data_IF_160631621094
#
_entry.id   IF_160631621094
#
_cell.length_a   1.000
_cell.length_b   1.000
_cell.length_c   1.000
_cell.angle_alpha   90.00
_cell.angle_beta   90.00
_cell.angle_gamma   90.00
#
_symmetry.space_group_name_H-M   'P 1'
#
loop_
_entity.id
_entity.type
_entity.pdbx_description
1 polymer ?
#
# COMPACT_ATOMS: atom_id res chain seq x y z
N UNK A 1 -14.00 8.19 -42.69
CA UNK A 1 -14.65 9.20 -42.39
C UNK A 1 -13.88 9.73 -41.79
N UNK A 2 -13.16 10.78 -41.62
CA UNK A 2 -12.30 11.93 -41.25
C UNK A 2 -13.07 12.86 -40.23
N UNK A 3 -13.57 12.32 -39.01
CA UNK A 3 -13.83 12.89 -37.91
C UNK A 3 -13.44 14.50 -37.78
N UNK A 4 -13.94 15.80 -38.25
CA UNK A 4 -12.78 16.75 -37.36
C UNK A 4 -13.43 17.07 -36.30
N UNK A 5 -12.52 16.87 -35.41
CA UNK A 5 -12.90 17.08 -34.10
C UNK A 5 -13.08 18.81 -33.61
N UNK A 6 -12.90 19.84 -34.34
CA UNK A 6 -13.52 20.95 -34.38
C UNK A 6 -14.84 20.57 -34.49
N UNK A 7 -15.64 19.87 -35.45
CA UNK A 7 -17.40 19.89 -35.36
C UNK A 7 -17.76 19.20 -34.33
N UNK A 8 -17.32 18.36 -33.47
CA UNK A 8 -17.83 17.64 -32.19
C UNK A 8 -17.73 18.49 -30.87
N UNK A 9 -16.67 19.28 -30.80
CA UNK A 9 -16.77 20.92 -30.13
C UNK A 9 -17.90 21.52 -30.37
N UNK A 10 -18.65 21.93 -31.53
CA UNK A 10 -19.86 22.60 -31.98
C UNK A 10 -20.73 21.62 -31.31
N UNK A 11 -21.35 20.59 -31.19
CA UNK A 11 -22.52 19.98 -30.44
C UNK A 11 -22.62 19.85 -29.09
N UNK A 12 -21.33 19.50 -28.59
CA UNK A 12 -21.55 19.12 -27.26
C UNK A 12 -20.17 19.41 -26.26
N UNK A 13 -19.43 20.95 -26.62
CA UNK A 13 -18.65 21.05 -25.82
C UNK A 13 -18.23 20.50 -24.00
N UNK A 14 -19.70 20.77 -23.41
CA UNK A 14 -19.78 20.44 -21.77
C UNK A 14 -19.15 18.71 -22.04
N UNK A 15 -19.80 17.69 -22.74
CA UNK A 15 -19.15 16.39 -22.47
C UNK A 15 -18.12 15.97 -22.64
N UNK A 16 -17.06 16.74 -23.88
CA UNK A 16 -15.91 16.66 -24.29
C UNK A 16 -14.59 17.24 -22.93
N UNK A 17 -14.83 18.19 -22.47
CA UNK A 17 -14.49 18.53 -21.44
C UNK A 17 -14.60 18.20 -20.35
N UNK A 18 -15.47 17.16 -19.92
CA UNK A 18 -15.91 16.58 -18.62
C UNK A 18 -15.09 15.13 -19.31
N UNK A 19 -15.09 14.48 -20.10
CA UNK A 19 -14.16 13.16 -20.60
C UNK A 19 -12.89 13.37 -20.53
N UNK A 20 -12.48 15.01 -20.56
CA UNK A 20 -10.83 14.70 -20.63
C UNK A 20 -10.47 15.20 -19.09
N UNK A 21 -11.30 15.56 -18.17
CA UNK A 21 -11.18 15.80 -16.65
C UNK A 21 -11.35 14.28 -15.92
N UNK A 22 -12.78 13.61 -16.59
CA UNK A 22 -12.72 12.15 -15.86
C UNK A 22 -11.60 10.68 -16.48
N UNK A 23 -10.77 11.41 -17.55
CA UNK A 23 -9.85 10.74 -17.96
C UNK A 23 -8.67 10.73 -17.06
N UNK A 24 -8.19 12.07 -17.09
CA UNK A 24 -7.43 12.31 -15.91
C UNK A 24 -7.25 12.07 -14.18
N UNK A 25 -8.64 12.09 -13.75
CA UNK A 25 -8.98 11.82 -12.29
C UNK A 25 -9.21 10.23 -12.40
N UNK A 26 -9.58 9.47 -13.34
CA UNK A 26 -9.67 8.01 -13.19
C UNK A 26 -7.76 7.40 -13.50
N UNK A 27 -7.52 8.45 -14.02
CA UNK A 27 -5.88 7.88 -14.29
C UNK A 27 -5.16 8.03 -12.95
N UNK A 28 -5.53 9.07 -12.41
CA UNK A 28 -4.65 9.44 -10.61
C UNK A 28 -5.73 8.61 -9.77
N UNK A 29 -6.36 8.30 -9.68
CA UNK A 29 -7.30 7.56 -9.16
C UNK A 29 -6.76 5.75 -9.00
N UNK A 30 -6.31 5.18 -10.71
CA UNK A 30 -6.09 4.24 -10.91
C UNK A 30 -4.12 3.90 -10.24
N UNK A 31 -3.84 4.81 -10.83
CA UNK A 31 -2.18 4.63 -9.94
C UNK A 31 -2.25 5.00 -8.41
N UNK A 32 -2.85 5.36 -8.00
CA UNK A 32 -2.56 5.45 -6.05
C UNK A 32 -3.49 4.22 -5.18
N UNK A 33 -4.15 3.24 -6.61
CA UNK A 33 -5.15 2.31 -6.04
C UNK A 33 -4.23 1.53 -6.01
N UNK A 34 -3.80 1.09 -7.15
CA UNK A 34 -3.20 0.04 -7.74
C UNK A 34 -1.99 -1.03 -7.45
N UNK A 35 -1.70 0.18 -7.04
CA UNK A 35 -0.37 -0.41 -6.16
C UNK A 35 -0.43 -1.46 -5.26
N UNK A 36 0.62 -2.23 -5.09
CA UNK A 36 0.18 -3.67 -4.08
C UNK A 36 -0.75 -4.06 -4.16
N UNK A 37 -2.01 -3.93 -5.13
CA UNK A 37 -3.09 -4.95 -5.16
C UNK A 37 -2.83 -5.82 -6.27
N UNK A 38 -3.64 -7.43 -6.29
CA UNK A 38 -3.55 -8.47 -7.17
C UNK A 38 -4.38 -8.10 -8.56
N UNK A 39 -3.67 -8.41 -9.86
CA UNK A 39 -3.99 -8.37 -10.92
C UNK A 39 -5.53 -8.30 -11.30
N UNK A 40 -6.25 -9.71 -10.63
CA UNK A 40 -7.62 -9.54 -10.72
C UNK A 40 -8.40 -8.53 -10.43
N UNK A 41 -8.01 -7.97 -9.12
CA UNK A 41 -8.70 -6.95 -8.50
C UNK A 41 -8.01 -5.58 -9.03
N UNK A 42 -7.15 -5.59 -9.73
CA UNK A 42 -6.52 -4.13 -10.50
C UNK A 42 -7.44 -4.00 -11.67
N UNK A 43 -8.08 -5.34 -12.40
CA UNK A 43 -9.06 -5.14 -13.52
C UNK A 43 -10.37 -4.09 -13.32
N UNK A 44 -11.17 -4.65 -11.78
CA UNK A 44 -12.24 -3.98 -10.94
C UNK A 44 -11.96 -2.44 -10.74
N UNK A 45 -10.81 -1.74 -10.36
CA UNK A 45 -10.60 -0.90 -10.59
C UNK A 45 -10.17 0.16 -10.91
N UNK A 46 -9.67 -0.48 -12.33
CA UNK A 46 -9.33 0.18 -13.59
C UNK A 46 -11.40 0.72 -14.13
N UNK A 47 -11.72 -0.77 -14.36
CA UNK A 47 -13.34 -0.31 -14.94
C UNK A 47 -13.90 0.66 -14.06
N UNK A 48 -13.77 0.78 -12.85
CA UNK A 48 -14.61 1.62 -11.69
C UNK A 48 -13.94 2.87 -11.95
N UNK A 49 -12.52 3.10 -12.29
CA UNK A 49 -12.25 4.51 -12.24
C UNK A 49 -12.42 5.39 -13.39
N UNK A 50 -12.47 4.50 -14.77
CA UNK A 50 -13.02 4.92 -16.03
C UNK A 50 -14.45 4.87 -16.42
N UNK A 51 -15.47 4.29 -15.51
CA UNK A 51 -16.75 4.19 -15.84
C UNK A 51 -17.28 5.64 -16.42
N UNK A 52 -16.85 7.02 -15.89
CA UNK A 52 -17.06 8.69 -15.95
C UNK A 52 -17.14 9.00 -16.96
N UNK A 53 -15.85 8.77 -17.57
CA UNK A 53 -14.80 8.95 -19.36
C UNK A 53 -15.64 7.78 -19.87
N UNK A 54 -16.04 6.88 -19.90
CA UNK A 54 -16.51 6.32 -20.93
C UNK A 54 -18.46 6.49 -21.28
N UNK A 55 -19.07 6.71 -20.08
CA UNK A 55 -20.51 7.37 -20.29
C UNK A 55 -19.82 9.08 -20.56
N UNK A 56 -19.32 9.66 -20.89
CA UNK A 56 -18.86 11.03 -21.35
C UNK A 56 -18.41 11.19 -22.89
N UNK A 57 -17.50 10.21 -22.99
CA UNK A 57 -17.18 9.78 -24.40
C UNK A 57 -18.81 9.20 -25.34
N UNK A 58 -19.40 8.45 -24.76
CA UNK A 58 -20.90 7.84 -25.51
C UNK A 58 -21.91 8.76 -25.15
N UNK A 59 -21.86 10.26 -24.90
CA UNK A 59 -22.41 10.94 -24.80
C UNK A 59 -21.89 12.06 -25.89
N UNK A 60 -20.54 12.47 -25.80
CA UNK A 60 -19.95 13.05 -26.96
C UNK A 60 -20.24 12.49 -28.74
N UNK A 61 -20.39 11.18 -28.45
CA UNK A 61 -20.82 10.59 -30.08
C UNK A 61 -21.96 10.87 -30.45
N UNK A 62 -23.09 10.39 -29.12
CA UNK A 62 -24.01 10.35 -29.63
C UNK A 62 -24.79 11.86 -29.87
N UNK A 63 -23.80 12.81 -29.42
CA UNK A 63 -24.38 14.25 -29.48
C UNK A 63 -24.19 14.83 -31.16
N UNK A 64 -22.65 14.28 -31.88
CA UNK A 64 -22.67 14.28 -33.22
C UNK A 64 -22.86 13.40 -33.98
N UNK A 65 -23.56 12.30 -33.40
CA UNK A 65 -24.64 11.59 -34.06
C UNK A 65 -25.69 12.10 -34.95
N UNK A 66 -26.47 13.01 -33.40
CA UNK A 66 -27.69 13.16 -33.91
C UNK A 66 -28.48 14.20 -33.90
N UNK A 67 -26.80 15.21 -33.99
CA UNK A 67 -26.61 16.74 -34.65
C UNK A 67 -27.63 17.40 -33.48
N UNK A 68 -28.86 18.25 -34.26
CA UNK A 68 -29.52 19.23 -34.28
C UNK A 68 -30.77 18.50 -33.20
N UNK A 69 -31.38 17.39 -33.72
CA UNK A 69 -32.66 16.40 -33.24
C UNK A 69 -32.50 16.72 -31.93
N UNK A 70 -31.73 16.04 -30.94
CA UNK A 70 -31.56 15.69 -29.73
C UNK A 70 -30.59 16.31 -29.26
N UNK A 71 -30.02 17.69 -29.32
CA UNK A 71 -29.10 18.54 -28.98
C UNK A 71 -29.66 19.46 -27.59
N UNK A 72 -30.86 19.24 -26.96
CA UNK A 72 -30.99 19.97 -26.00
C UNK A 72 -31.48 18.87 -25.01
N UNK A 73 -31.65 17.85 -25.53
CA UNK A 73 -31.66 16.67 -24.59
C UNK A 73 -30.22 15.86 -24.40
N UNK A 74 -29.64 15.96 -24.96
CA UNK A 74 -28.52 15.51 -24.70
C UNK A 74 -27.33 16.80 -23.90
N UNK A 75 -27.59 17.18 -24.21
CA UNK A 75 -27.36 18.65 -22.71
C UNK A 75 -27.81 18.47 -21.72
N UNK A 76 -28.82 18.85 -21.54
CA UNK A 76 -29.69 18.55 -20.10
C UNK A 76 -29.29 17.28 -19.53
N UNK A 77 -29.30 16.01 -20.29
CA UNK A 77 -28.54 14.79 -19.87
C UNK A 77 -26.86 15.05 -19.46
N UNK A 78 -26.20 15.57 -20.10
CA UNK A 78 -24.98 16.08 -19.68
C UNK A 78 -24.54 16.86 -18.37
N UNK A 79 -25.80 17.52 -18.39
CA UNK A 79 -25.53 18.14 -17.07
C UNK A 79 -25.90 17.75 -15.85
N UNK A 80 -26.98 16.72 -15.95
CA UNK A 80 -27.67 15.95 -14.57
C UNK A 80 -26.68 14.92 -14.24
N UNK A 81 -26.05 14.08 -15.18
CA UNK A 81 -24.82 13.81 -15.35
C UNK A 81 -23.72 13.76 -14.59
N UNK A 82 -23.65 15.36 -15.35
CA UNK A 82 -22.29 15.97 -14.19
C UNK A 82 -22.24 16.51 -13.19
N UNK A 83 -23.54 16.61 -12.53
CA UNK A 83 -24.30 16.71 -11.01
C UNK A 83 -23.68 15.33 -10.09
N UNK A 84 -24.49 14.29 -10.49
CA UNK A 84 -23.76 12.85 -10.24
C UNK A 84 -22.60 12.48 -10.30
N UNK A 85 -22.00 12.69 -11.15
CA UNK A 85 -20.43 13.03 -11.14
C UNK A 85 -20.01 13.13 -10.05
N UNK A 86 -20.34 14.41 -9.49
CA UNK A 86 -19.54 14.65 -8.09
C UNK A 86 -19.34 13.46 -7.08
N UNK A 87 -21.26 13.14 -7.02
CA UNK A 87 -20.88 12.23 -5.84
C UNK A 87 -20.29 10.75 -5.99
N UNK A 88 -20.69 10.34 -7.40
CA UNK A 88 -19.83 9.01 -7.97
C UNK A 88 -18.06 9.68 -7.21
N UNK A 89 -18.07 10.58 -7.64
CA UNK A 89 -15.94 10.68 -7.63
C UNK A 89 -15.86 10.55 -5.98
N UNK A 90 -17.08 11.52 -5.14
CA UNK A 90 -16.29 11.00 -3.64
C UNK A 90 -16.52 10.15 -3.29
N UNK A 91 -17.49 9.11 -3.82
CA UNK A 91 -17.37 7.78 -2.93
C UNK A 91 -16.35 7.24 -3.19
N UNK A 92 -15.77 6.95 -4.77
CA UNK A 92 -14.98 6.41 -5.21
C UNK A 92 -13.75 6.73 -4.27
N UNK A 93 -13.49 8.05 -4.37
CA UNK A 93 -12.09 8.70 -3.12
C UNK A 93 -12.00 7.79 -2.44
N UNK A 94 -13.36 8.23 -1.72
CA UNK A 94 -13.40 7.36 -0.17
C UNK A 94 -13.45 6.19 0.13
N UNK A 95 -13.82 5.11 -0.67
CA UNK A 95 -13.16 3.88 -1.53
C UNK A 95 -12.18 3.96 -1.46
N UNK A 96 -11.40 4.22 -2.36
CA UNK A 96 -9.63 4.37 -2.51
C UNK A 96 -9.50 4.64 -1.58
N UNK A 97 -9.66 5.66 -1.05
CA UNK A 97 -8.62 5.85 0.88
C UNK A 97 -8.90 4.84 1.66
N UNK A 98 -10.43 4.19 2.10
CA UNK A 98 -10.56 2.83 2.64
C UNK A 98 -9.88 1.65 2.26
N UNK A 99 -9.76 1.67 0.96
CA UNK A 99 -8.67 0.11 0.31
C UNK A 99 -7.35 0.48 0.33
N UNK A 100 -6.66 1.38 -0.35
CA UNK A 100 -5.46 1.97 -0.07
C UNK A 100 -4.95 2.01 1.54
N UNK A 101 -5.60 2.02 2.33
CA UNK A 101 -5.53 2.28 4.07
C UNK A 101 -5.37 0.92 4.74
N UNK A 102 -6.09 0.19 3.90
CA UNK A 102 -6.29 -1.69 4.60
C UNK A 102 -5.75 -2.35 3.80
N UNK A 103 -5.22 -2.04 2.60
CA UNK A 103 -4.78 -3.56 1.86
C UNK A 103 -3.16 -2.99 2.01
N UNK A 104 -2.54 -4.36 2.69
CA UNK A 104 -1.12 -4.39 2.62
C UNK A 104 0.05 -4.68 1.14
N UNK A 105 0.88 -3.97 1.31
CA UNK A 105 1.54 -4.00 0.04
C UNK A 105 2.70 -5.43 0.27
N UNK A 106 2.17 -6.19 -0.76
CA UNK A 106 3.64 -7.14 -0.20
C UNK A 106 4.71 -7.34 -1.68
N UNK A 107 4.39 -6.53 -2.22
CA UNK A 107 5.52 -6.88 -3.46
C UNK A 107 6.51 -5.93 -3.09
N UNK A 108 8.20 -6.58 -2.83
CA UNK A 108 9.33 -6.54 -2.32
C UNK A 108 9.77 -5.01 -3.20
N UNK A 109 9.60 -4.96 -4.54
CA UNK A 109 9.72 -4.04 -5.53
C UNK A 109 9.53 -2.18 -5.04
N UNK A 110 8.57 -2.50 -3.88
CA UNK A 110 8.25 -1.31 -3.41
C UNK A 110 8.72 -0.89 -2.23
N UNK A 111 9.93 -1.73 -1.50
CA UNK A 111 10.73 -1.43 -0.44
C UNK A 111 11.33 -0.23 -0.29
N UNK A 112 11.90 0.24 -1.40
CA UNK A 112 12.90 1.70 -1.29
C UNK A 112 11.94 2.45 -1.11
N UNK A 113 10.39 2.07 -1.53
CA UNK A 113 9.77 3.53 -1.70
C UNK A 113 9.01 3.10 -0.77
N UNK A 114 8.56 2.69 0.23
CA UNK A 114 8.23 2.60 1.98
C UNK A 114 8.83 2.89 2.83
N UNK A 115 9.99 2.27 2.70
CA UNK A 115 11.10 1.97 3.79
C UNK A 115 12.11 2.54 3.89
N UNK A 116 11.38 4.60 4.15
CA UNK A 116 12.48 5.67 3.86
C UNK A 116 12.34 6.86 4.99
N UNK A 117 11.89 5.98 6.04
CA UNK A 117 11.99 6.85 7.54
C UNK A 117 13.51 6.70 8.40
N UNK A 118 13.79 7.76 9.06
CA UNK A 118 15.17 7.57 9.53
C UNK A 118 15.31 6.14 10.99
N UNK A 119 13.91 6.26 11.34
CA UNK A 119 13.77 5.35 12.25
C UNK A 119 14.24 3.81 11.66
N UNK A 120 13.60 3.59 10.50
CA UNK A 120 13.64 2.49 9.68
C UNK A 120 14.91 1.61 9.24
N UNK A 121 15.54 3.00 8.83
CA UNK A 121 16.91 2.90 8.62
C UNK A 121 18.20 2.37 9.29
N UNK A 122 17.54 2.52 10.86
CA UNK A 122 18.52 1.74 11.99
C UNK A 122 18.73 0.39 11.93
N UNK A 123 17.45 -0.30 10.97
CA UNK A 123 17.33 -1.65 11.08
C UNK A 123 17.08 -2.37 9.69
N UNK A 124 16.24 -1.77 8.94
CA UNK A 124 15.82 -1.99 7.77
C UNK A 124 16.91 -1.83 7.08
N UNK A 125 17.72 -3.01 5.82
CA UNK A 125 19.26 -2.54 4.75
C UNK A 125 18.10 -1.54 4.02
N UNK A 126 19.25 -0.58 3.50
CA UNK A 126 19.26 0.55 2.33
C UNK A 126 18.55 -0.41 1.77
N UNK A 127 18.90 -1.57 1.03
CA UNK A 127 18.68 -2.21 -0.39
C UNK A 127 18.47 -3.57 0.48
N UNK A 128 17.31 -4.55 0.12
CA UNK A 128 17.64 -5.61 0.32
C UNK A 128 18.69 -6.27 -0.65
N UNK A 129 19.73 -7.18 0.00
CA UNK A 129 20.66 -8.07 -0.49
C UNK A 129 20.40 -8.50 -1.86
N UNK A 130 21.48 -8.58 -2.61
CA UNK A 130 21.42 -9.36 -4.17
C UNK A 130 21.28 -10.68 -4.38
N UNK A 131 21.92 -10.80 -3.11
CA UNK A 131 22.19 -12.89 -2.92
C UNK A 131 20.82 -13.55 -2.48
N UNK A 132 19.58 -12.56 -1.31
CA UNK A 132 18.96 -12.60 -0.89
C UNK A 132 17.68 -13.85 -1.87
N UNK A 133 17.34 -14.31 -0.55
CA UNK A 133 16.36 -15.24 -1.54
C UNK A 133 14.83 -15.47 -0.91
N UNK A 134 14.18 -16.25 -1.14
CA UNK A 134 12.50 -15.89 -1.01
C UNK A 134 12.31 -14.67 0.27
N UNK A 135 12.29 -13.35 -0.55
CA UNK A 135 11.75 -12.15 0.01
C UNK A 135 11.09 -12.08 -0.23
N UNK A 136 10.29 -12.10 1.01
CA UNK A 136 9.03 -11.30 1.53
C UNK A 136 8.89 -10.39 2.23
N UNK A 137 7.90 -9.00 1.55
CA UNK A 137 7.91 -7.80 2.20
C UNK A 137 6.31 -7.25 2.50
N UNK A 138 6.36 -6.55 3.78
CA UNK A 138 5.15 -6.32 4.09
C UNK A 138 4.69 -4.86 4.53
N UNK A 139 4.00 -4.40 3.75
CA UNK A 139 3.86 -2.90 4.53
C UNK A 139 2.28 -2.67 4.97
N UNK A 140 1.86 -2.22 5.95
CA UNK A 140 0.59 -2.22 6.43
C UNK A 140 0.31 -1.04 6.95
N UNK A 141 -0.53 -0.19 6.20
CA UNK A 141 -0.52 1.08 6.48
C UNK A 141 -1.06 1.48 7.67
N UNK A 142 -0.97 2.22 8.64
CA UNK A 142 -2.14 2.54 9.82
C UNK A 142 -3.27 3.10 9.62
N UNK A 143 -4.46 2.60 9.86
CA UNK A 143 -5.73 3.46 9.75
C UNK A 143 -6.79 3.77 11.10
N UNK A 144 -6.24 5.29 11.49
CA UNK A 144 -7.47 5.48 12.65
C UNK A 144 -6.31 5.23 13.86
N UNK A 145 -6.47 4.16 15.04
CA UNK A 145 -5.86 3.96 16.37
C UNK A 145 -5.02 2.98 15.79
N UNK A 146 -4.97 2.70 14.43
CA UNK A 146 -3.71 1.38 14.27
C UNK A 146 -2.34 1.76 13.65
N UNK A 147 -1.31 1.97 14.06
CA UNK A 147 -0.03 2.08 13.89
C UNK A 147 0.29 1.76 12.38
N UNK A 148 1.46 2.13 11.86
CA UNK A 148 1.98 1.34 10.71
C UNK A 148 2.68 0.46 11.10
N UNK A 149 2.64 -0.82 10.14
CA UNK A 149 4.11 -2.21 9.98
C UNK A 149 4.63 -2.10 9.10
N UNK A 150 5.77 -2.62 9.28
CA UNK A 150 6.58 -2.75 8.08
C UNK A 150 6.96 -4.58 8.51
N UNK A 151 7.44 -5.17 7.50
CA UNK A 151 8.50 -6.51 7.92
C UNK A 151 8.58 -7.26 6.30
N UNK A 152 10.38 -7.17 6.25
CA UNK A 152 11.23 -7.63 5.69
C UNK A 152 11.61 -9.04 6.13
N UNK A 153 11.18 -10.06 4.92
CA UNK A 153 11.83 -11.09 5.18
C UNK A 153 12.76 -12.00 3.83
N UNK A 154 14.26 -12.37 4.50
CA UNK A 154 14.71 -13.23 3.27
C UNK A 154 15.79 -13.90 3.84
N UNK A 155 16.19 -15.08 3.35
CA UNK A 155 16.89 -16.05 3.45
C UNK A 155 18.55 -15.63 2.88
N UNK A 156 19.37 -15.54 3.78
CA UNK A 156 20.86 -14.84 3.46
C UNK A 156 22.00 -16.20 3.44
N UNK A 157 22.14 -17.18 2.96
CA UNK A 157 22.92 -17.94 3.41
C UNK A 157 24.77 -17.36 3.35
N UNK A 158 24.97 -16.28 3.23
CA UNK A 158 25.97 -15.35 3.10
C UNK A 158 25.79 -14.95 4.68
N UNK A 159 24.88 -14.78 5.36
CA UNK A 159 24.80 -14.13 7.00
C UNK A 159 25.29 -15.02 7.71
N UNK A 160 26.31 -14.34 8.74
CA UNK A 160 26.25 -15.37 10.11
C UNK A 160 25.79 -14.33 11.47
N UNK A 161 26.30 -15.69 12.57
CA UNK A 161 25.53 -14.46 13.39
C UNK A 161 26.33 -13.70 14.17
N UNK A 162 28.03 -13.68 13.68
CA UNK A 162 29.16 -12.68 14.03
C UNK A 162 28.67 -11.56 13.39
N UNK A 163 28.28 -11.56 12.01
CA UNK A 163 28.11 -10.67 10.96
C UNK A 163 27.09 -9.77 11.75
N UNK A 164 25.77 -10.47 12.00
CA UNK A 164 24.68 -9.97 12.33
C UNK A 164 24.73 -9.41 13.48
N UNK A 165 25.58 -10.24 14.62
CA UNK A 165 26.00 -8.98 16.13
C UNK A 165 27.03 -7.88 15.68
N UNK A 166 27.67 -8.12 15.04
CA UNK A 166 28.36 -6.85 14.66
C UNK A 166 27.52 -5.77 14.11
N UNK A 167 26.70 -5.46 13.54
CA UNK A 167 25.98 -4.92 12.75
C UNK A 167 24.88 -4.18 13.96
N UNK A 168 23.83 -5.50 14.54
CA UNK A 168 22.87 -5.34 16.07
C UNK A 168 23.51 -4.75 17.02
N UNK A 169 24.09 -5.47 17.27
CA UNK A 169 24.90 -5.92 19.38
C UNK A 169 24.59 -4.81 19.92
N UNK A 170 25.32 -3.49 18.98
CA UNK A 170 25.68 -2.29 19.76
C UNK A 170 24.32 -1.55 20.06
N UNK A 171 23.34 -1.57 19.57
CA UNK A 171 22.50 -1.04 18.73
C UNK A 171 20.93 -1.58 19.51
N UNK A 172 21.03 -2.65 20.05
CA UNK A 172 19.88 -3.19 20.62
C UNK A 172 19.96 -3.21 21.90
N UNK A 173 18.74 -2.56 22.61
CA UNK A 173 18.22 -2.00 23.92
C UNK A 173 18.21 -3.72 24.76
N UNK A 174 18.10 -4.93 24.22
CA UNK A 174 17.72 -5.87 24.44
C UNK A 174 17.96 -7.38 23.37
N UNK A 175 19.02 -8.40 23.65
CA UNK A 175 19.12 -9.93 22.81
C UNK A 175 18.82 -10.67 23.45
N UNK A 176 18.01 -11.56 22.84
CA UNK A 176 17.73 -13.13 23.32
C UNK A 176 16.17 -14.04 21.94
N UNK A 177 15.65 -14.75 23.17
CA UNK A 177 14.61 -15.05 22.51
C UNK A 177 13.29 -15.03 22.78
N UNK A 178 12.31 -15.27 22.29
CA UNK A 178 10.84 -14.02 22.51
C UNK A 178 10.34 -14.82 23.64
N UNK A 179 10.76 -16.05 24.46
CA UNK A 179 10.16 -16.44 25.71
C UNK A 179 10.93 -16.19 26.66
N UNK A 180 12.02 -15.02 26.06
CA UNK A 180 13.01 -14.25 27.53
C UNK A 180 12.44 -13.23 27.69
N UNK A 181 11.80 -12.65 26.97
CA UNK A 181 11.80 -11.32 26.96
C UNK A 181 10.11 -11.20 27.84
N UNK A 182 10.54 -10.41 29.09
CA UNK A 182 9.62 -10.45 30.37
C UNK A 182 9.22 -8.68 30.67
N UNK A 183 10.27 -7.74 29.75
CA UNK A 183 10.20 -6.57 30.87
C UNK A 183 8.62 -5.74 30.24
N UNK A 184 8.28 -6.16 29.53
CA UNK A 184 6.86 -5.46 29.10
C UNK A 184 5.85 -6.86 28.23
N UNK A 185 5.20 -7.24 28.75
CA UNK A 185 4.31 -8.26 28.88
C UNK A 185 3.70 -7.84 27.23
N UNK A 186 3.57 -8.38 26.11
CA UNK A 186 2.29 -8.02 24.97
C UNK A 186 3.49 -7.31 24.19
N UNK A 187 5.01 -6.67 23.90
CA UNK A 187 5.55 -6.21 23.23
C UNK A 187 6.01 -7.01 22.17
N UNK A 188 6.67 -8.24 21.90
CA UNK A 188 7.53 -8.87 21.32
C UNK A 188 6.02 -9.89 20.46
N UNK A 189 4.54 -9.83 21.12
CA UNK A 189 3.59 -10.42 20.51
C UNK A 189 3.56 -10.30 19.59
N UNK A 190 3.77 -9.32 18.91
CA UNK A 190 3.37 -8.69 17.52
C UNK A 190 4.28 -8.78 16.12
N UNK A 191 5.23 -9.19 17.12
CA UNK A 191 7.02 -9.28 16.05
C UNK A 191 6.78 -9.91 14.86
N UNK A 192 6.19 -11.23 14.71
CA UNK A 192 6.00 -12.19 13.94
C UNK A 192 4.86 -11.54 13.24
N UNK A 193 3.70 -11.16 13.36
CA UNK A 193 2.64 -11.15 12.67
C UNK A 193 2.41 -11.12 11.67
N UNK A 194 3.65 -10.14 10.91
CA UNK A 194 3.16 -9.97 8.94
C UNK A 194 4.73 -11.36 9.05
N UNK A 195 5.10 -11.91 8.94
CA UNK A 195 6.32 -12.86 8.77
C UNK A 195 5.18 -13.83 7.76
N UNK A 196 5.83 -14.48 6.61
CA UNK A 196 5.35 -15.44 6.00
C UNK A 196 4.61 -17.01 6.44
N UNK A 197 3.76 -17.05 6.15
CA UNK A 197 3.29 -18.50 7.07
C UNK A 197 3.99 -19.76 7.24
N UNK A 198 4.69 -19.72 6.49
CA UNK A 198 5.66 -20.87 6.63
C UNK A 198 6.39 -21.12 7.37
N UNK A 199 6.68 -19.82 8.35
CA UNK A 199 7.32 -19.53 9.79
C UNK A 199 6.79 -20.39 10.59
N UNK A 200 8.11 -21.67 11.14
CA UNK A 200 7.64 -22.80 12.05
C UNK A 200 7.51 -22.83 13.63
N UNK A 201 8.89 -21.91 13.68
CA UNK A 201 9.13 -21.77 15.08
C UNK A 201 10.01 -20.60 15.65
N UNK A 202 8.82 -19.54 16.11
CA UNK A 202 9.45 -17.80 16.67
C UNK A 202 10.87 -17.63 17.15
N UNK A 203 10.90 -18.91 18.62
CA UNK A 203 11.85 -19.21 19.34
C UNK A 203 12.91 -19.84 18.93
N UNK A 204 13.37 -19.52 17.62
CA UNK A 204 14.48 -20.28 17.19
C UNK A 204 15.35 -19.24 16.57
N UNK A 205 14.57 -17.70 16.81
CA UNK A 205 15.27 -16.50 16.43
C UNK A 205 15.84 -16.20 17.35
N UNK A 206 16.58 -15.15 17.11
CA UNK A 206 17.45 -14.27 18.02
C UNK A 206 17.21 -13.20 17.94
N UNK A 207 16.41 -12.50 18.38
CA UNK A 207 15.61 -11.08 18.43
C UNK A 207 16.93 -9.77 18.85
N UNK A 208 17.08 -9.01 18.15
CA UNK A 208 17.75 -7.88 18.45
C UNK A 208 16.67 -6.74 18.84
N UNK A 209 16.36 -6.61 20.01
CA UNK A 209 15.02 -5.07 20.27
C UNK A 209 16.13 -4.03 19.98
N UNK A 210 15.62 -3.33 18.81
CA UNK A 210 16.90 -1.89 19.03
C UNK A 210 15.59 -1.01 19.56
N UNK A 211 14.16 -0.82 19.52
CA UNK A 211 13.01 0.29 20.22
C UNK A 211 12.25 -0.38 20.38
N UNK A 212 11.62 -0.05 21.87
CA UNK A 212 10.44 -0.83 22.31
C UNK A 212 10.55 0.19 22.73
N UNK A 213 8.32 0.53 22.82
CA UNK A 213 8.29 1.39 23.87
C UNK A 213 6.71 0.20 24.27
N UNK A 214 6.00 0.61 25.29
CA UNK A 214 4.45 0.60 25.67
C UNK A 214 3.67 1.83 26.60
N UNK A 215 2.73 1.87 26.66
CA UNK A 215 2.23 2.73 27.37
C UNK A 215 1.97 1.61 28.77
N UNK A 216 1.68 2.44 29.98
CA UNK A 216 2.04 2.12 31.12
C UNK A 216 0.87 1.20 31.67
N UNK A 217 0.14 0.47 31.10
CA UNK A 217 -1.17 0.01 31.70
C UNK A 217 -0.73 -1.58 31.98
N UNK A 218 0.41 -1.97 32.09
CA UNK A 218 1.16 -3.55 32.89
C UNK A 218 1.34 -4.17 31.12
N UNK A 219 -0.14 -4.74 30.42
CA UNK A 219 0.06 -5.34 29.68
C UNK A 219 0.13 -4.46 28.07
N UNK A 220 1.01 -4.37 27.06
CA UNK A 220 1.24 -3.46 25.87
C UNK A 220 0.16 -3.41 25.27
N UNK A 221 -1.21 -2.62 25.19
CA UNK A 221 -2.03 -2.27 24.26
C UNK A 221 -1.86 -1.45 23.43
N UNK A 222 -0.71 -0.04 23.77
CA UNK A 222 -0.69 0.63 22.45
C UNK A 222 1.10 0.90 22.81
N UNK A 223 1.76 0.65 21.91
CA UNK A 223 2.97 0.76 21.61
C UNK A 223 3.49 0.67 19.98
N UNK A 224 4.72 0.56 20.45
CA UNK A 224 5.58 0.62 19.18
C UNK A 224 7.47 -0.57 19.16
N UNK A 225 7.61 -1.45 18.18
CA UNK A 225 8.58 -2.15 18.37
C UNK A 225 9.28 -1.81 16.75
N UNK A 226 10.73 -1.87 17.05
CA UNK A 226 11.85 -2.10 15.94
C UNK A 226 12.73 -3.27 15.92
N UNK A 227 13.36 -4.14 15.38
CA UNK A 227 13.69 -5.06 15.31
C UNK A 227 14.53 -5.78 14.30
N UNK A 228 15.88 -6.48 14.72
CA UNK A 228 16.06 -7.68 13.70
C UNK A 228 15.86 -8.61 14.25
N UNK A 229 15.78 -9.72 13.85
CA UNK A 229 15.79 -11.40 14.29
C UNK A 229 16.53 -12.19 12.68
N UNK A 230 17.23 -12.99 13.73
CA UNK A 230 17.96 -13.84 12.84
C UNK A 230 17.98 -15.55 13.62
N UNK A 231 18.17 -16.09 12.27
CA UNK A 231 17.89 -17.86 12.72
C UNK A 231 19.14 -18.52 12.29
N UNK A 232 19.76 -18.99 12.94
CA UNK A 232 21.07 -19.81 12.67
C UNK A 232 21.37 -20.71 11.94
N UNK A 233 19.89 -21.14 12.07
CA UNK A 233 19.89 -23.08 11.39
C UNK A 233 19.33 -22.88 10.10
N UNK A 234 18.82 -21.96 9.60
CA UNK A 234 18.17 -22.04 8.36
C UNK A 234 18.90 -20.42 7.37
N UNK A 235 19.08 -19.22 8.18
CA UNK A 235 19.85 -18.14 7.82
C UNK A 235 18.87 -17.27 7.17
N UNK A 236 18.13 -16.94 8.37
CA UNK A 236 16.85 -16.21 7.97
C UNK A 236 17.00 -15.31 8.46
N UNK A 237 16.53 -14.12 7.75
CA UNK A 237 16.62 -12.42 8.07
C UNK A 237 15.59 -11.91 8.35
N UNK A 238 15.06 -11.26 9.35
CA UNK A 238 13.42 -11.14 9.66
C UNK A 238 13.89 -9.32 10.17
N UNK A 239 13.45 -8.45 9.76
CA UNK A 239 13.66 -6.91 10.31
C UNK A 239 12.00 -7.21 10.17
N UNK A 240 11.29 -6.07 11.43
CA UNK A 240 10.23 -5.65 11.65
C UNK A 240 9.97 -4.28 12.54
N UNK A 241 8.92 -3.60 12.07
CA UNK A 241 8.71 -2.65 13.10
C UNK A 241 7.34 -2.28 13.19
N UNK A 242 6.75 -2.33 14.18
CA UNK A 242 4.90 -2.14 14.17
C UNK A 242 5.08 -0.99 15.27
N UNK A 243 3.97 -0.84 14.94
CA UNK A 243 2.27 0.64 16.18
C UNK A 243 1.36 0.46 15.82
N UNK A 244 1.04 0.38 16.98
CA UNK A 244 -0.27 -0.24 17.28
C UNK A 244 -1.26 0.79 18.71
#
# INVERSE_FOLDING_TARGET
>A
MKIKIKEIFKYNKLSIIISIITLLIGILIYIQTAIGIPIKENLIIFLASFIPFFIFVIITILSYRFKEKYKKILKIISIILSLLLVFYYFIAIFVCLLLSATNPVTDSKYYNYYVTGERLKKVFPAKIPSNAKNIEFYYVPGILQSGTSYSLYYIDDSMTKENFDKEYKNKAIWIGHKEEYTEKEGLLSRVFTYTPSYYKNENDYIIYLIEGRCDDSGYCNHGDFLIAAFNEKTNEVIFSSGEW
#
